data_IF_056348836915
#
_entry.id   IF_056348836915
#
_cell.length_a   1.000
_cell.length_b   1.000
_cell.length_c   1.000
_cell.angle_alpha   90.00
_cell.angle_beta   90.00
_cell.angle_gamma   90.00
#
_symmetry.space_group_name_H-M   'P 1'
#
loop_
_entity.id
_entity.type
_entity.pdbx_description
1 polymer ?
#
# COMPACT_ATOMS: atom_id res chain seq x y z
N UNK A 1 15.63 0.03 57.07
CA UNK A 1 14.35 0.15 57.40
C UNK A 1 13.70 0.03 56.65
N UNK A 2 13.14 -0.95 56.73
CA UNK A 2 11.43 -1.34 55.85
C UNK A 2 10.42 -0.87 56.19
N UNK A 3 9.68 -0.22 55.55
CA UNK A 3 8.08 0.29 55.60
C UNK A 3 7.11 -0.88 56.15
N UNK A 4 6.27 -1.35 57.15
CA UNK A 4 5.51 -2.10 57.52
C UNK A 4 4.24 -1.61 56.90
N UNK A 5 3.63 -2.84 56.32
CA UNK A 5 2.46 -3.01 55.52
C UNK A 5 1.58 -2.86 56.81
N UNK A 6 0.85 -2.00 57.28
CA UNK A 6 -0.90 -2.51 57.71
C UNK A 6 -1.71 -2.73 57.13
N UNK A 7 -2.12 -3.50 57.37
CA UNK A 7 -3.33 -5.06 57.31
C UNK A 7 -4.61 -4.22 57.15
N UNK A 8 -5.19 -3.73 56.09
CA UNK A 8 -6.81 -3.35 56.58
C UNK A 8 -7.11 -4.68 56.82
N UNK A 9 -8.31 -4.83 57.70
CA UNK A 9 -8.98 -5.67 57.98
C UNK A 9 -10.13 -5.88 56.87
N UNK A 10 -10.93 -6.57 56.36
CA UNK A 10 -12.52 -7.31 55.86
C UNK A 10 -13.47 -6.24 55.75
N UNK A 11 -14.04 -6.07 54.74
CA UNK A 11 -15.13 -5.75 54.65
C UNK A 11 -15.75 -6.51 53.07
N UNK A 12 -16.83 -7.24 54.08
CA UNK A 12 -17.95 -7.82 53.29
C UNK A 12 -17.67 -8.07 51.85
N UNK A 13 -17.54 -8.80 51.18
CA UNK A 13 -17.75 -9.57 50.01
C UNK A 13 -19.22 -10.14 49.96
N UNK A 14 -19.94 -9.50 49.67
CA UNK A 14 -21.16 -9.65 49.59
C UNK A 14 -21.65 -9.70 47.93
N UNK A 15 -21.59 -11.01 47.30
CA UNK A 15 -22.08 -11.33 46.42
C UNK A 15 -22.73 -10.70 44.94
N UNK A 16 -21.85 -10.52 44.09
CA UNK A 16 -21.95 -10.09 43.21
C UNK A 16 -22.39 -11.08 41.83
N UNK A 17 -23.60 -11.35 42.08
CA UNK A 17 -24.25 -12.32 41.55
C UNK A 17 -24.73 -11.71 40.12
N UNK A 18 -23.80 -11.72 38.86
CA UNK A 18 -24.11 -11.35 37.63
C UNK A 18 -25.93 -11.71 37.05
N UNK A 19 -26.90 -11.14 37.67
CA UNK A 19 -28.09 -11.59 37.10
C UNK A 19 -27.35 -12.14 35.64
N UNK A 20 -28.03 -13.10 35.14
CA UNK A 20 -27.99 -13.84 33.45
C UNK A 20 -28.46 -12.85 32.51
N UNK A 21 -27.99 -11.93 31.92
CA UNK A 21 -28.42 -10.56 30.97
C UNK A 21 -28.77 -11.50 30.30
N UNK A 22 -30.39 -11.68 30.16
CA UNK A 22 -31.51 -12.36 28.68
C UNK A 22 -30.44 -12.03 27.59
N UNK A 23 -29.37 -12.96 27.15
CA UNK A 23 -29.25 -12.87 25.40
C UNK A 23 -30.58 -12.34 24.55
N UNK A 24 -31.04 -11.63 24.61
CA UNK A 24 -31.64 -11.28 23.41
C UNK A 24 -30.64 -11.87 22.44
N UNK A 25 -31.42 -12.78 21.79
CA UNK A 25 -30.31 -13.09 20.19
C UNK A 25 -30.93 -11.65 19.43
N UNK A 26 -30.36 -11.01 19.33
CA UNK A 26 -30.01 -9.72 18.60
C UNK A 26 -29.35 -10.54 17.25
N UNK A 27 -29.87 -10.94 16.15
CA UNK A 27 -29.10 -11.15 14.96
C UNK A 27 -28.31 -10.62 14.41
N UNK A 28 -26.89 -10.74 14.54
CA UNK A 28 -25.80 -10.68 14.25
C UNK A 28 -26.12 -9.52 12.83
N UNK A 29 -26.43 -7.82 12.82
CA UNK A 29 -26.49 -7.46 11.50
C UNK A 29 -25.10 -7.67 11.19
N UNK A 30 -25.04 -8.95 10.11
CA UNK A 30 -24.03 -8.56 9.26
C UNK A 30 -24.08 -7.51 8.20
N UNK A 31 -23.37 -6.21 8.88
CA UNK A 31 -23.16 -5.03 7.91
C UNK A 31 -23.51 -5.63 5.95
N UNK A 32 -24.13 -5.54 4.77
CA UNK A 32 -24.39 -5.56 4.05
C UNK A 32 -23.05 -5.47 3.61
N UNK A 33 -23.04 -5.82 1.90
CA UNK A 33 -21.28 -5.87 1.51
C UNK A 33 -21.27 -4.92 0.58
N UNK A 34 -20.97 -3.20 1.55
CA UNK A 34 -21.16 -1.70 0.46
C UNK A 34 -19.47 -1.66 0.29
N UNK A 35 -18.52 -2.23 0.05
CA UNK A 35 -17.05 -1.81 -0.04
C UNK A 35 -16.83 -2.16 -1.64
N UNK A 36 -15.66 -1.75 -1.71
CA UNK A 36 -15.07 -1.82 -2.61
C UNK A 36 -13.69 -2.97 -2.44
N UNK A 37 -14.05 -4.54 -3.83
CA UNK A 37 -12.77 -5.29 -3.24
C UNK A 37 -11.70 -4.53 -3.66
N UNK A 38 -10.29 -4.93 -2.92
CA UNK A 38 -9.43 -5.20 -3.07
C UNK A 38 -9.35 -6.13 -4.40
N UNK A 39 -8.63 -5.68 -5.46
CA UNK A 39 -8.35 -6.45 -6.46
C UNK A 39 -6.50 -5.74 -7.06
N UNK A 40 -5.95 -5.69 -6.09
CA UNK A 40 -4.44 -5.67 -6.38
C UNK A 40 -3.76 -5.59 -4.90
N UNK A 41 -2.37 -5.42 -5.03
CA UNK A 41 -1.45 -5.37 -3.34
C UNK A 41 0.20 -5.45 -3.94
N UNK A 42 0.17 -4.59 -3.23
CA UNK A 42 1.98 -4.68 -3.34
C UNK A 42 2.22 -5.81 -2.52
N UNK A 43 4.13 -6.16 -3.31
CA UNK A 43 4.47 -7.04 -2.56
C UNK A 43 5.91 -6.48 -2.29
N UNK A 44 6.12 -7.26 -0.89
CA UNK A 44 7.36 -6.30 -0.48
C UNK A 44 8.36 -7.03 0.55
N UNK A 45 9.90 -6.94 0.22
CA UNK A 45 11.04 -7.77 0.88
C UNK A 45 12.25 -7.25 0.88
N UNK A 46 11.57 -5.65 0.97
CA UNK A 46 13.03 -4.79 0.69
C UNK A 46 12.60 -3.55 1.93
N UNK A 47 11.68 -3.01 2.07
CA UNK A 47 11.33 -2.08 3.05
C UNK A 47 11.67 -1.89 4.17
N UNK A 48 12.61 -1.26 5.01
CA UNK A 48 13.23 -0.79 6.08
C UNK A 48 12.68 -1.42 7.62
N UNK A 49 11.79 -1.06 7.31
CA UNK A 49 10.33 -0.79 9.00
C UNK A 49 9.23 -2.42 8.49
N UNK A 50 9.52 -3.12 7.21
CA UNK A 50 8.48 -4.04 7.46
C UNK A 50 9.43 -5.63 7.19
N UNK A 51 9.80 -6.49 8.13
CA UNK A 51 10.96 -7.49 7.78
C UNK A 51 10.04 -8.21 7.13
N UNK A 52 11.24 -9.00 6.06
CA UNK A 52 10.71 -9.85 5.49
C UNK A 52 10.13 -11.42 6.36
N UNK A 53 9.63 -12.36 5.77
CA UNK A 53 9.24 -13.51 6.21
C UNK A 53 9.80 -14.75 5.58
N UNK A 54 11.00 -14.44 5.10
CA UNK A 54 12.02 -15.58 5.36
C UNK A 54 11.20 -16.87 3.94
N UNK A 55 10.36 -15.95 3.43
CA UNK A 55 9.67 -17.05 2.48
C UNK A 55 10.65 -17.44 1.17
N UNK A 56 10.43 -18.68 1.04
CA UNK A 56 11.13 -19.40 -0.54
C UNK A 56 9.66 -19.05 -1.26
N UNK A 57 10.12 -19.97 -2.59
CA UNK A 57 9.06 -20.21 -4.10
C UNK A 57 8.04 -20.24 -3.29
N UNK A 58 8.14 -21.59 -2.61
CA UNK A 58 7.02 -22.29 -1.90
C UNK A 58 6.05 -21.72 -1.58
N UNK A 59 5.98 -21.12 -0.25
CA UNK A 59 5.62 -19.73 0.20
C UNK A 59 4.83 -18.54 -0.27
N UNK A 60 5.65 -18.20 -1.38
CA UNK A 60 5.28 -16.75 -2.32
C UNK A 60 3.97 -17.83 -3.51
N UNK A 61 4.41 -19.11 -3.91
CA UNK A 61 2.82 -20.04 -4.27
C UNK A 61 1.67 -19.92 -3.99
N UNK A 62 1.84 -20.21 -2.33
CA UNK A 62 1.12 -20.48 -1.42
C UNK A 62 0.27 -18.74 -1.29
N UNK A 63 1.20 -17.59 -1.06
CA UNK A 63 0.79 -16.94 -1.07
C UNK A 63 -0.17 -16.17 -2.31
N UNK A 64 0.24 -16.87 -3.40
CA UNK A 64 -0.37 -15.85 -4.32
C UNK A 64 -1.75 -16.65 -4.65
N UNK A 65 -1.91 -17.98 -4.09
CA UNK A 65 -3.13 -18.59 -4.54
C UNK A 65 -4.45 -18.23 -3.25
N UNK A 66 -3.94 -17.61 -2.06
CA UNK A 66 -4.56 -16.98 -0.76
C UNK A 66 -5.10 -15.40 -1.37
N UNK A 67 -4.31 -14.97 -3.02
CA UNK A 67 -4.58 -13.72 -3.13
C UNK A 67 -5.33 -13.79 -4.16
N UNK A 68 -5.09 -14.54 -5.22
CA UNK A 68 -6.00 -14.82 -6.27
C UNK A 68 -7.49 -15.51 -6.00
N UNK A 69 -7.64 -15.66 -3.99
CA UNK A 69 -8.72 -16.89 -3.84
C UNK A 69 -9.96 -16.02 -3.37
N UNK A 70 -9.41 -14.48 -2.76
CA UNK A 70 -9.84 -13.38 -2.36
C UNK A 70 -10.19 -11.83 -4.08
N UNK A 71 -9.34 -12.43 -5.09
CA UNK A 71 -10.07 -11.81 -6.04
C UNK A 71 -8.92 -11.05 -6.51
N UNK A 72 -8.18 -11.09 -5.95
CA UNK A 72 -6.29 -10.34 -6.76
C UNK A 72 -6.09 -10.68 -7.93
N UNK A 73 -6.24 -9.51 -9.29
CA UNK A 73 -5.20 -10.00 -10.14
C UNK A 73 -4.49 -8.93 -10.62
N UNK A 74 -3.88 -8.21 -10.03
CA UNK A 74 -2.85 -7.19 -9.95
C UNK A 74 -2.18 -7.56 -8.54
N UNK A 75 -0.42 -7.72 -8.91
CA UNK A 75 0.46 -7.66 -7.77
C UNK A 75 1.78 -6.56 -8.13
N UNK A 76 1.73 -5.85 -7.75
CA UNK A 76 2.75 -4.88 -7.71
C UNK A 76 4.00 -4.89 -7.09
N UNK A 77 5.15 -4.67 -7.20
CA UNK A 77 6.32 -4.68 -6.38
C UNK A 77 6.57 -3.17 -5.96
N UNK A 78 7.11 -3.28 -4.70
CA UNK A 78 7.11 -1.47 -3.95
C UNK A 78 8.14 -0.96 -4.83
N UNK A 79 9.23 -1.81 -5.06
CA UNK A 79 10.43 -1.17 -5.61
C UNK A 79 11.80 -2.22 -5.79
N UNK A 80 12.36 -2.35 -6.93
CA UNK A 80 12.96 -3.07 -7.34
C UNK A 80 14.79 -2.90 -6.59
N UNK A 81 14.38 -2.03 -5.71
CA UNK A 81 15.95 -2.12 -4.79
C UNK A 81 15.72 -0.71 -3.95
N UNK A 82 16.19 -0.62 -2.78
CA UNK A 82 16.56 0.48 -1.75
C UNK A 82 17.65 0.80 -1.68
N UNK A 83 18.46 1.81 -1.73
CA UNK A 83 19.94 2.63 -1.62
C UNK A 83 20.73 1.16 -2.33
N UNK A 84 21.30 0.49 -1.46
CA UNK A 84 22.56 -0.57 -1.66
C UNK A 84 21.89 -2.11 -2.43
N UNK A 85 20.54 -2.90 -1.67
CA UNK A 85 19.92 -3.48 -1.66
C UNK A 85 19.03 -3.45 -3.09
N UNK A 86 18.87 -5.10 -4.05
CA UNK A 86 18.10 -4.69 -4.92
C UNK A 86 17.70 -5.78 -4.74
N UNK A 87 16.74 -6.61 -5.89
CA UNK A 87 15.73 -8.15 -5.67
C UNK A 87 15.82 -8.54 -6.77
N UNK A 88 16.92 -7.70 -8.10
CA UNK A 88 16.95 -8.44 -8.90
C UNK A 88 18.44 -8.41 -9.30
N UNK A 89 18.83 -9.25 -9.90
CA UNK A 89 20.73 -9.28 -10.43
C UNK A 89 20.75 -8.07 -11.69
N UNK A 90 20.57 -7.16 -11.48
CA UNK A 90 20.68 -5.38 -12.30
C UNK A 90 22.58 -5.80 -12.44
N UNK A 91 22.80 -5.70 -13.33
CA UNK A 91 24.33 -5.30 -13.74
C UNK A 91 24.64 -4.00 -13.86
N UNK A 92 23.29 -2.80 -14.27
CA UNK A 92 23.74 -1.27 -13.80
C UNK A 92 24.02 -1.06 -12.03
N UNK A 93 23.19 -1.69 -11.41
CA UNK A 93 23.35 -1.32 -10.29
C UNK A 93 24.40 -2.22 -9.36
N UNK A 94 24.33 -3.41 -9.71
CA UNK A 94 25.75 -4.12 -9.20
C UNK A 94 26.61 -3.03 -9.78
N UNK A 95 26.88 -2.92 -11.21
CA UNK A 95 28.65 -2.04 -11.36
C UNK A 95 28.17 -0.20 -10.39
N UNK A 96 27.00 0.08 -9.54
CA UNK A 96 27.04 0.92 -8.87
C UNK A 96 27.31 0.65 -7.67
N UNK A 97 27.22 -0.20 -7.50
CA UNK A 97 28.10 -1.07 -5.79
C UNK A 97 26.79 -1.92 -5.19
N UNK A 98 25.76 -2.26 -5.40
CA UNK A 98 24.61 -2.84 -5.07
C UNK A 98 25.58 -4.23 -4.76
N UNK A 99 24.94 -4.75 -3.64
CA UNK A 99 24.38 -5.68 -3.32
C UNK A 99 24.02 -7.18 -4.18
N UNK A 100 24.50 -8.09 -4.94
CA UNK A 100 23.89 -9.03 -5.47
C UNK A 100 22.68 -9.67 -4.52
N UNK A 101 21.45 -9.92 -4.82
CA UNK A 101 20.07 -10.45 -4.17
C UNK A 101 20.67 -12.11 -4.29
N UNK A 102 20.35 -12.56 -3.03
CA UNK A 102 20.15 -14.11 -3.21
C UNK A 102 18.99 -14.86 -4.14
N UNK A 103 18.01 -13.78 -4.36
CA UNK A 103 17.13 -14.59 -5.59
C UNK A 103 16.91 -13.37 -6.64
N UNK A 104 16.67 -13.62 -7.46
CA UNK A 104 15.87 -13.07 -8.69
C UNK A 104 14.01 -12.59 -8.35
N UNK A 105 13.99 -11.78 -7.36
CA UNK A 105 12.41 -11.95 -7.06
C UNK A 105 11.29 -11.61 -8.10
N UNK A 106 12.03 -10.42 -9.24
CA UNK A 106 11.46 -9.78 -10.59
C UNK A 106 11.04 -11.33 -11.38
N UNK A 107 12.14 -12.41 -11.49
CA UNK A 107 11.49 -13.33 -12.66
C UNK A 107 10.68 -14.22 -11.68
N UNK A 108 10.84 -14.71 -10.51
CA UNK A 108 9.67 -15.23 -9.25
C UNK A 108 8.35 -14.95 -9.39
N UNK A 109 8.49 -13.68 -9.16
CA UNK A 109 6.86 -13.20 -9.48
C UNK A 109 6.41 -12.72 -10.95
N UNK A 110 7.01 -12.98 -12.03
CA UNK A 110 6.67 -12.51 -13.12
C UNK A 110 5.97 -14.30 -13.08
N UNK A 111 6.86 -14.98 -12.94
CA UNK A 111 6.34 -16.71 -13.17
C UNK A 111 5.19 -17.04 -12.30
N UNK A 112 4.84 -16.46 -10.75
CA UNK A 112 3.49 -16.83 -10.47
C UNK A 112 2.49 -16.31 -10.50
N UNK A 113 2.58 -14.47 -11.08
CA UNK A 113 1.95 -13.91 -11.52
C UNK A 113 1.50 -14.33 -13.00
N UNK A 114 1.82 -15.24 -14.04
CA UNK A 114 1.32 -15.46 -15.26
C UNK A 114 1.02 -17.22 -14.64
N UNK A 115 1.17 -17.97 -13.71
CA UNK A 115 0.77 -19.05 -13.04
C UNK A 115 -0.41 -18.89 -12.74
N UNK A 116 -0.94 -17.72 -12.06
CA UNK A 116 -2.22 -17.03 -11.47
C UNK A 116 -3.12 -16.27 -12.20
N UNK A 117 -2.42 -16.02 -13.73
CA UNK A 117 -3.65 -14.92 -14.29
C UNK A 117 -3.41 -13.66 -13.88
N UNK A 118 -2.69 -13.27 -13.43
CA UNK A 118 -2.33 -11.79 -12.57
C UNK A 118 -1.79 -10.70 -13.67
N UNK A 119 -1.34 -9.75 -13.24
CA UNK A 119 -0.82 -8.38 -13.84
C UNK A 119 0.14 -8.05 -13.01
N UNK A 120 1.70 -8.16 -13.31
CA UNK A 120 2.30 -7.97 -12.54
C UNK A 120 3.17 -6.20 -12.91
N UNK A 121 3.08 -4.88 -11.55
CA UNK A 121 3.71 -4.03 -12.21
C UNK A 121 4.45 -3.70 -11.45
N UNK A 122 6.39 -3.54 -11.78
CA UNK A 122 7.22 -3.52 -11.88
C UNK A 122 7.39 -1.78 -10.99
N UNK A 123 7.79 -2.22 -9.88
CA UNK A 123 8.90 -0.57 -8.80
C UNK A 123 9.93 -0.46 -9.69
N UNK A 124 10.11 0.87 -9.94
CA UNK A 124 10.96 1.56 -10.39
C UNK A 124 12.10 1.46 -8.85
N UNK A 125 13.35 1.64 -8.78
CA UNK A 125 14.26 1.63 -8.33
C UNK A 125 14.26 2.71 -7.33
N UNK A 126 14.56 2.90 -5.92
CA UNK A 126 14.53 3.77 -4.89
C UNK A 126 16.25 4.12 -4.77
N UNK A 127 16.62 5.11 -4.91
CA UNK A 127 17.99 5.08 -4.84
C UNK A 127 18.63 5.68 -3.18
N UNK A 128 17.21 6.14 -2.41
CA UNK A 128 17.46 6.67 -0.72
C UNK A 128 17.47 7.87 -0.74
N UNK A 129 17.77 8.69 -1.93
CA UNK A 129 18.66 9.96 -1.84
C UNK A 129 17.32 11.08 -1.32
N UNK A 130 16.16 10.99 -2.44
CA UNK A 130 15.21 11.52 -2.49
C UNK A 130 14.46 11.89 -0.65
N UNK A 131 14.73 10.62 -0.04
CA UNK A 131 14.28 10.91 1.28
C UNK A 131 15.06 11.62 1.91
N UNK A 132 16.59 11.69 1.92
CA UNK A 132 17.57 12.79 2.79
C UNK A 132 17.02 13.75 2.27
N UNK A 133 17.46 14.20 1.13
CA UNK A 133 17.83 15.70 0.32
C UNK A 133 16.68 16.60 -0.38
N UNK A 134 15.40 15.73 -0.61
CA UNK A 134 13.99 16.22 -1.39
C UNK A 134 14.87 16.63 -2.48
N UNK A 135 15.50 15.27 -3.43
CA UNK A 135 16.03 15.80 -4.88
C UNK A 135 15.88 14.89 -5.39
N UNK A 136 14.90 14.35 -6.35
CA UNK A 136 14.34 13.57 -7.47
C UNK A 136 15.33 13.06 -8.68
N UNK A 137 16.44 13.56 -8.76
CA UNK A 137 17.32 13.76 -10.32
C UNK A 137 18.16 12.52 -9.97
N UNK A 138 18.70 11.83 -8.71
CA UNK A 138 19.08 11.00 -8.48
C UNK A 138 18.15 9.17 -8.91
N UNK A 139 17.01 9.52 -8.73
CA UNK A 139 15.33 8.83 -9.13
C UNK A 139 15.70 8.53 -10.64
N UNK A 140 15.44 9.89 -10.94
CA UNK A 140 15.55 9.81 -13.03
C UNK A 140 16.71 9.16 -13.30
N UNK A 141 17.68 9.81 -12.91
CA UNK A 141 19.26 9.21 -13.58
C UNK A 141 19.22 7.35 -13.22
N UNK A 142 19.04 6.98 -12.19
CA UNK A 142 19.20 5.63 -12.33
C UNK A 142 18.43 4.77 -12.57
N UNK A 143 16.78 5.35 -12.69
CA UNK A 143 15.80 4.98 -13.12
C UNK A 143 15.98 4.87 -15.10
N UNK A 144 16.58 5.86 -15.58
CA UNK A 144 16.75 5.61 -16.81
C UNK A 144 17.70 4.52 -17.64
N UNK A 145 18.16 3.70 -16.72
CA UNK A 145 18.70 2.54 -17.46
C UNK A 145 18.61 1.37 -16.40
N UNK A 146 17.49 1.35 -15.23
CA UNK A 146 16.91 0.22 -14.19
C UNK A 146 15.86 0.28 -15.87
N UNK A 147 15.01 1.15 -16.05
CA UNK A 147 13.65 0.75 -17.46
C UNK A 147 14.24 0.14 -18.44
N UNK A 148 15.10 0.76 -19.07
CA UNK A 148 15.44 -0.03 -20.07
C UNK A 148 16.60 -1.20 -19.79
N UNK A 149 16.80 -1.96 -18.90
CA UNK A 149 17.35 -2.88 -18.20
C UNK A 149 16.28 -4.30 -18.31
N UNK A 150 15.59 -3.64 -17.25
CA UNK A 150 14.35 -4.52 -16.72
C UNK A 150 13.17 -5.12 -17.92
N UNK A 151 12.95 -4.07 -19.22
CA UNK A 151 12.22 -4.42 -19.99
C UNK A 151 13.26 -5.34 -21.12
N UNK A 152 14.20 -5.04 -21.25
CA UNK A 152 15.10 -5.87 -21.94
C UNK A 152 15.25 -7.19 -21.28
N UNK A 153 14.96 -7.34 -20.50
CA UNK A 153 15.58 -8.55 -19.68
C UNK A 153 13.79 -9.64 -19.13
N UNK A 154 12.66 -9.03 -18.97
CA UNK A 154 11.97 -9.39 -18.32
C UNK A 154 11.27 -9.14 -19.10
N UNK A 155 10.70 -7.71 -19.98
CA UNK A 155 9.41 -7.18 -20.56
C UNK A 155 8.89 -8.16 -21.67
N UNK A 156 9.57 -8.28 -22.48
CA UNK A 156 9.16 -9.46 -23.64
C UNK A 156 8.53 -10.98 -23.05
N UNK A 157 9.48 -11.34 -21.93
CA UNK A 157 9.37 -12.81 -21.78
C UNK A 157 8.02 -13.26 -21.28
N UNK A 158 8.11 -12.20 -20.65
CA UNK A 158 6.49 -12.73 -18.94
C UNK A 158 5.80 -11.72 -19.68
N UNK A 159 4.46 -11.95 -19.94
CA UNK A 159 2.91 -11.79 -20.22
C UNK A 159 2.24 -11.21 -19.37
N UNK A 160 2.51 -11.53 -18.10
CA UNK A 160 2.24 -10.91 -16.56
C UNK A 160 2.73 -9.73 -16.34
N UNK A 161 3.66 -9.08 -17.28
CA UNK A 161 4.52 -7.87 -17.33
C UNK A 161 3.25 -6.60 -17.65
N UNK A 162 2.30 -6.66 -16.51
CA UNK A 162 1.38 -5.44 -16.89
C UNK A 162 1.58 -3.93 -16.88
N UNK A 163 2.63 -3.58 -16.51
CA UNK A 163 3.14 -1.76 -16.44
C UNK A 163 4.16 -1.82 -15.70
N UNK A 164 4.14 -0.43 -14.80
CA UNK A 164 4.92 0.25 -14.21
C UNK A 164 4.63 1.10 -12.78
N UNK A 165 4.80 0.76 -11.84
CA UNK A 165 5.16 1.60 -10.58
C UNK A 165 6.11 2.26 -10.60
N UNK A 166 5.96 3.94 -10.54
CA UNK A 166 7.02 5.08 -10.23
C UNK A 166 6.60 4.71 -8.81
N UNK A 167 7.93 4.28 -7.92
CA UNK A 167 8.11 3.90 -6.53
C UNK A 167 8.31 5.43 -5.57
N UNK A 168 8.46 6.35 -6.37
CA UNK A 168 8.96 7.40 -5.56
C UNK A 168 7.22 8.13 -5.10
N UNK A 169 7.67 7.81 -4.13
CA UNK A 169 6.39 8.63 -2.68
C UNK A 169 6.33 9.73 -2.54
N UNK A 170 5.42 11.00 -3.06
CA UNK A 170 5.28 12.08 -3.18
C UNK A 170 4.29 12.52 -1.84
N UNK A 171 4.46 13.99 -1.13
CA UNK A 171 2.91 14.48 -1.36
C UNK A 171 2.85 15.56 -2.10
N UNK A 172 1.90 16.20 -1.75
CA UNK A 172 1.28 17.51 -2.63
C UNK A 172 2.44 18.48 -2.77
N UNK A 173 3.00 18.78 -2.75
CA UNK A 173 4.02 19.62 -2.63
C UNK A 173 6.09 19.60 -2.72
N UNK A 174 5.97 18.16 -3.00
CA UNK A 174 6.68 17.74 -3.37
C UNK A 174 7.87 18.41 -4.78
N UNK A 175 8.63 18.92 -4.41
CA UNK A 175 9.67 19.47 -5.41
C UNK A 175 10.11 19.01 -6.92
N UNK A 176 9.96 19.17 -7.71
CA UNK A 176 10.53 18.79 -8.84
C UNK A 176 9.74 17.64 -9.41
N UNK A 177 8.64 16.71 -8.40
CA UNK A 177 7.96 15.72 -8.82
C UNK A 177 7.03 15.63 -10.07
N UNK A 178 6.63 16.79 -10.29
CA UNK A 178 6.43 16.89 -12.25
C UNK A 178 7.42 16.06 -13.12
N UNK A 179 8.36 16.68 -12.68
CA UNK A 179 9.43 17.18 -14.04
C UNK A 179 9.94 15.19 -14.24
N UNK A 180 10.00 14.68 -12.81
CA UNK A 180 10.43 13.64 -12.65
C UNK A 180 9.56 12.52 -12.80
N UNK A 181 8.55 12.36 -12.50
CA UNK A 181 7.07 11.45 -13.15
C UNK A 181 6.80 11.79 -14.46
N UNK A 182 7.18 13.01 -14.87
CA UNK A 182 6.68 13.22 -16.66
C UNK A 182 8.39 12.17 -17.24
N UNK A 183 9.58 12.57 -16.82
CA UNK A 183 10.40 12.02 -17.57
C UNK A 183 10.79 9.95 -16.90
N UNK A 184 10.60 9.58 -15.93
CA UNK A 184 10.25 8.30 -15.83
C UNK A 184 8.92 7.62 -16.48
N UNK A 185 7.90 7.98 -16.32
CA UNK A 185 6.74 7.63 -16.86
C UNK A 185 6.82 7.64 -18.02
N UNK A 186 7.30 8.71 -19.23
CA UNK A 186 7.27 8.55 -20.48
C UNK A 186 8.37 7.58 -20.72
N UNK A 187 9.43 7.55 -20.35
CA UNK A 187 10.27 6.57 -20.68
C UNK A 187 9.81 5.15 -20.80
N UNK A 188 9.14 4.80 -19.52
CA UNK A 188 8.36 3.25 -18.98
C UNK A 188 7.57 3.04 -19.66
N UNK A 189 6.54 3.99 -20.73
CA UNK A 189 5.46 3.75 -21.93
C UNK A 189 6.70 3.75 -23.28
N UNK A 190 7.27 4.24 -23.57
CA UNK A 190 8.33 4.63 -24.73
C UNK A 190 9.05 2.95 -25.01
N UNK A 191 9.59 2.64 -23.97
CA UNK A 191 10.04 1.30 -24.03
C UNK A 191 9.09 0.06 -24.33
N UNK A 192 7.64 0.11 -23.30
CA UNK A 192 7.04 -0.58 -23.32
C UNK A 192 5.92 -1.16 -24.27
N UNK A 193 6.15 -0.08 -25.10
CA UNK A 193 5.11 -0.12 -25.96
C UNK A 193 3.61 1.05 -25.88
N UNK A 194 3.73 1.38 -24.41
CA UNK A 194 2.55 2.05 -23.76
C UNK A 194 1.70 1.49 -22.51
N UNK A 195 2.40 0.58 -22.28
CA UNK A 195 2.15 0.07 -20.91
C UNK A 195 1.53 0.88 -19.58
N UNK A 196 0.71 0.67 -19.27
CA UNK A 196 0.35 1.35 -18.22
C UNK A 196 1.44 1.74 -17.16
N UNK A 197 0.80 3.16 -16.71
CA UNK A 197 2.27 3.42 -15.23
C UNK A 197 1.15 4.14 -14.18
N UNK A 198 1.67 3.84 -12.75
CA UNK A 198 0.50 4.55 -11.70
C UNK A 198 1.64 5.25 -10.63
N UNK A 199 1.04 6.11 -9.94
CA UNK A 199 1.65 6.71 -8.47
C UNK A 199 0.57 6.25 -7.22
N UNK A 200 1.74 5.83 -6.20
CA UNK A 200 0.77 6.00 -4.57
C UNK A 200 1.31 6.52 -4.22
N UNK A 201 0.60 8.38 -3.94
CA UNK A 201 1.37 9.46 -2.83
C UNK A 201 0.17 9.11 -2.15
N UNK A 202 0.70 9.83 -0.69
CA UNK A 202 -0.04 9.88 -0.07
C UNK A 202 -1.01 11.29 0.41
N UNK A 203 -1.86 11.05 1.38
CA UNK A 203 -2.68 12.32 1.89
C UNK A 203 -1.83 12.66 2.89
N UNK A 204 -1.72 14.37 3.02
CA UNK A 204 -1.50 14.99 4.23
C UNK A 204 -2.76 15.46 5.34
N UNK A 205 -3.87 14.23 5.41
CA UNK A 205 -4.75 14.53 6.24
C UNK A 205 -4.23 14.56 8.12
N UNK A 206 -5.36 14.55 8.75
CA UNK A 206 -5.33 14.68 10.22
C UNK A 206 -4.23 13.83 10.97
N UNK A 207 -3.97 12.68 10.50
CA UNK A 207 -3.22 11.83 10.86
C UNK A 207 -1.87 11.64 10.25
N UNK A 208 -1.65 12.39 9.75
CA UNK A 208 -0.04 12.79 8.96
C UNK A 208 0.57 13.16 10.12
N UNK A 209 -0.10 13.99 11.39
CA UNK A 209 0.65 14.33 12.21
C UNK A 209 1.05 13.38 13.21
N UNK A 210 0.34 12.38 13.37
CA UNK A 210 0.49 11.20 14.73
C UNK A 210 1.46 10.27 14.71
N UNK A 211 2.50 10.20 12.96
CA UNK A 211 3.02 9.34 12.87
C UNK A 211 4.86 9.33 12.88
N UNK A 212 4.89 10.79 12.52
CA UNK A 212 6.42 10.59 12.26
C UNK A 212 6.91 12.13 13.02
N UNK A 213 6.40 12.60 14.18
CA UNK A 213 6.99 13.82 15.35
C UNK A 213 7.54 15.16 14.49
N UNK A 214 7.61 15.06 13.34
CA UNK A 214 7.79 16.48 12.36
C UNK A 214 6.28 17.16 11.84
N UNK A 215 5.36 16.93 11.67
CA UNK A 215 4.16 17.56 11.77
C UNK A 215 3.09 17.81 12.63
N UNK A 216 2.76 19.17 12.81
CA UNK A 216 1.47 19.97 14.12
C UNK A 216 0.37 19.22 13.32
N UNK A 217 -0.71 19.40 14.18
CA UNK A 217 -2.11 18.78 13.59
C UNK A 217 -2.58 20.24 12.33
N UNK A 218 -1.80 21.41 12.51
CA UNK A 218 -2.24 22.12 11.67
C UNK A 218 -1.33 22.27 10.58
N UNK A 219 -0.64 21.08 10.06
CA UNK A 219 0.28 20.80 8.84
C UNK A 219 -0.65 19.94 8.04
N UNK A 220 -2.04 19.46 9.05
CA UNK A 220 -2.77 18.59 8.04
C UNK A 220 -3.63 19.88 6.88
N UNK A 221 -3.76 19.32 5.71
CA UNK A 221 -4.65 20.08 4.78
C UNK A 221 -5.40 20.28 4.52
N UNK A 222 -6.46 20.99 4.65
CA UNK A 222 -8.05 20.94 3.62
C UNK A 222 -7.75 20.93 2.76
N UNK A 223 -9.87 20.35 2.23
CA UNK A 223 -9.60 19.09 0.55
C UNK A 223 -9.43 20.14 -0.05
N UNK A 224 -10.04 21.85 -0.11
CA UNK A 224 -9.66 22.23 -0.87
C UNK A 224 -8.35 22.91 -1.11
N UNK A 225 -7.47 23.22 -0.65
CA UNK A 225 -6.04 23.01 -0.27
C UNK A 225 -5.61 22.05 -1.29
N UNK A 226 -5.70 20.30 -0.46
CA UNK A 226 -5.90 19.17 -1.23
C UNK A 226 -5.65 19.14 -2.70
N UNK A 227 -7.23 19.46 -3.21
CA UNK A 227 -7.77 20.18 -4.46
C UNK A 227 -6.79 20.54 -5.30
N UNK A 228 -6.11 21.66 -5.03
CA UNK A 228 -5.57 22.76 -5.54
C UNK A 228 -4.32 21.97 -6.00
N UNK A 229 -3.27 22.27 -4.85
CA UNK A 229 -2.20 21.28 -5.05
C UNK A 229 -1.76 19.93 -6.45
N UNK A 230 -2.79 18.92 -5.85
CA UNK A 230 -3.38 17.77 -6.93
C UNK A 230 -3.61 17.99 -8.09
N UNK A 231 -4.98 19.01 -8.44
CA UNK A 231 -4.95 19.69 -9.89
C UNK A 231 -3.54 19.94 -10.12
N UNK A 232 -2.55 20.71 -10.29
CA UNK A 232 -1.11 21.19 -10.39
C UNK A 232 -0.49 20.07 -10.92
N UNK A 233 -0.44 19.12 -10.11
CA UNK A 233 0.22 17.67 -10.53
C UNK A 233 -0.09 16.66 -11.42
N UNK A 234 -1.72 16.58 -11.28
CA UNK A 234 -2.32 16.07 -12.19
C UNK A 234 -2.46 16.78 -13.86
N UNK A 235 -2.48 17.94 -13.82
CA UNK A 235 -2.29 18.48 -14.90
C UNK A 235 -0.88 18.19 -15.79
N UNK A 236 0.14 18.17 -14.82
CA UNK A 236 1.47 18.12 -15.38
C UNK A 236 2.10 16.28 -15.44
N UNK A 237 1.16 15.63 -15.41
CA UNK A 237 1.71 14.16 -15.36
C UNK A 237 0.71 13.25 -15.90
N UNK A 238 -0.63 13.63 -16.43
CA UNK A 238 -1.76 12.57 -16.82
C UNK A 238 -1.85 12.03 -18.20
N UNK A 239 -0.50 12.98 -19.21
CA UNK A 239 0.05 12.22 -20.12
C UNK A 239 0.56 10.93 -20.07
N UNK A 240 1.54 10.39 -19.16
CA UNK A 240 2.49 9.77 -18.78
C UNK A 240 2.35 9.12 -17.59
N UNK A 241 0.76 9.31 -16.74
CA UNK A 241 0.87 8.28 -15.64
C UNK A 241 -1.00 8.19 -15.98
N UNK A 242 -0.96 7.33 -16.06
CA UNK A 242 -2.11 6.33 -16.14
C UNK A 242 -3.05 6.31 -14.94
N UNK A 243 -2.91 5.67 -13.97
CA UNK A 243 -3.54 5.85 -12.37
C UNK A 243 -3.02 6.49 -11.65
N UNK A 244 -3.67 7.21 -10.11
CA UNK A 244 -3.05 7.54 -9.08
C UNK A 244 -3.96 6.55 -7.92
N UNK A 245 -3.00 5.73 -7.46
CA UNK A 245 -3.71 4.88 -6.18
C UNK A 245 -2.98 5.46 -4.95
N UNK A 246 -4.31 6.82 -4.11
CA UNK A 246 -3.86 7.37 -3.00
C UNK A 246 -3.87 6.93 -1.71
N UNK A 247 -2.54 6.89 -0.94
CA UNK A 247 -2.51 6.37 0.48
C UNK A 247 -3.11 6.77 1.57
N UNK A 248 -3.94 6.09 2.15
CA UNK A 248 -5.28 6.75 3.07
C UNK A 248 -4.49 6.57 4.67
N UNK A 249 -3.47 5.98 4.53
CA UNK A 249 -3.23 5.90 6.28
C UNK A 249 -3.04 6.96 6.98
N UNK A 250 -2.60 8.60 6.06
CA UNK A 250 -2.62 9.87 7.34
C UNK A 250 -4.18 10.54 6.71
N UNK A 251 -4.79 10.06 6.95
CA UNK A 251 -6.29 10.65 6.78
C UNK A 251 -7.21 9.97 7.92
N UNK A 252 -7.93 10.40 8.79
CA UNK A 252 -8.78 10.25 9.53
C UNK A 252 -10.33 9.63 8.90
N UNK A 253 -11.01 8.50 9.70
CA UNK A 253 -12.30 8.07 9.07
C UNK A 253 -13.04 9.09 8.97
N UNK A 254 -13.28 10.02 9.10
CA UNK A 254 -14.11 11.27 9.32
C UNK A 254 -13.97 12.01 8.02
N UNK A 255 -12.91 12.12 7.43
CA UNK A 255 -12.17 12.70 6.13
C UNK A 255 -12.32 11.75 5.42
N UNK A 256 -12.23 10.28 5.16
CA UNK A 256 -12.59 9.89 3.61
C UNK A 256 -13.05 10.13 3.15
N UNK A 257 -14.63 10.51 3.04
CA UNK A 257 -15.22 10.72 1.69
C UNK A 257 -15.07 11.80 1.28
N UNK A 258 -14.65 13.29 1.94
CA UNK A 258 -14.26 14.30 1.22
C UNK A 258 -12.93 14.23 0.63
N UNK A 259 -11.75 13.72 0.98
CA UNK A 259 -10.45 13.21 0.36
C UNK A 259 -10.95 12.60 -0.98
N UNK A 260 -11.89 11.35 -0.72
CA UNK A 260 -11.74 10.41 -1.52
C UNK A 260 -12.81 11.11 -2.83
N UNK A 261 -13.83 11.58 -2.59
CA UNK A 261 -14.49 12.63 -3.84
C UNK A 261 -13.83 13.43 -4.69
N UNK A 262 -12.72 14.35 -3.94
CA UNK A 262 -12.22 15.10 -4.85
C UNK A 262 -10.89 14.70 -5.56
N UNK A 263 -10.50 13.34 -4.66
CA UNK A 263 -9.60 12.51 -5.66
C UNK A 263 -10.53 12.34 -6.85
N UNK A 264 -11.33 11.42 -6.54
CA UNK A 264 -12.03 10.81 -7.81
C UNK A 264 -12.36 11.87 -8.68
N UNK A 265 -13.17 12.81 -8.57
CA UNK A 265 -12.91 14.18 -9.80
C UNK A 265 -12.26 14.67 -9.75
N UNK A 266 -10.22 14.63 -9.56
CA UNK A 266 -9.41 14.89 -10.20
C UNK A 266 -9.09 14.06 -11.22
N UNK A 267 -9.01 13.03 -10.73
CA UNK A 267 -8.39 11.61 -11.62
C UNK A 267 -9.57 11.32 -12.40
N UNK A 268 -10.79 11.92 -12.86
CA UNK A 268 -11.67 11.74 -14.16
C UNK A 268 -11.22 13.21 -15.15
N UNK A 269 -11.28 14.54 -14.10
CA UNK A 269 -10.73 15.64 -14.96
C UNK A 269 -9.90 15.70 -15.69
N UNK A 270 -8.89 14.52 -15.69
CA UNK A 270 -7.89 14.61 -16.63
C UNK A 270 -7.33 12.64 -17.17
N UNK A 271 -8.69 12.37 -16.81
CA UNK A 271 -9.09 10.54 -17.71
C UNK A 271 -8.33 9.78 -17.21
N UNK A 272 -7.56 9.57 -15.59
CA UNK A 272 -6.80 8.85 -14.94
C UNK A 272 -7.58 8.03 -14.27
N UNK A 273 -7.07 6.72 -13.78
CA UNK A 273 -7.98 5.78 -12.87
C UNK A 273 -8.09 6.35 -11.44
N UNK A 274 -8.68 6.79 -10.59
CA UNK A 274 -8.60 6.88 -9.58
C UNK A 274 -8.34 5.16 -8.61
N UNK A 275 -7.22 5.28 -8.01
CA UNK A 275 -7.35 4.20 -6.97
C UNK A 275 -7.14 4.18 -5.58
N UNK A 276 -7.54 3.39 -4.71
CA UNK A 276 -7.30 3.57 -3.64
C UNK A 276 -5.97 2.43 -2.76
N UNK A 277 -5.07 2.86 -2.24
CA UNK A 277 -4.13 2.10 -1.87
C UNK A 277 -4.64 1.95 -0.17
N UNK A 278 -5.82 1.47 0.04
CA UNK A 278 -6.24 0.75 1.51
C UNK A 278 -4.89 -0.05 2.04
N UNK A 279 -4.38 0.96 3.26
CA UNK A 279 -3.28 0.69 4.30
C UNK A 279 -4.09 -0.91 5.17
N UNK A 280 -3.43 -1.84 5.48
CA UNK A 280 -3.73 -2.93 5.73
C UNK A 280 -3.39 -3.23 7.16
N UNK A 281 -2.51 -2.30 7.43
CA UNK A 281 -1.35 -2.33 8.91
C UNK A 281 -2.46 -1.13 9.58
N UNK A 282 -2.07 -0.73 10.77
CA UNK A 282 -2.48 -0.17 11.53
C UNK A 282 -1.56 1.39 12.25
N UNK A 283 -1.53 2.92 12.10
CA UNK A 283 -0.62 3.80 12.40
C UNK A 283 -1.72 3.93 13.76
N UNK A 284 -2.84 3.80 13.76
CA UNK A 284 -3.63 4.26 15.05
C UNK A 284 -2.91 3.20 16.49
N UNK A 285 -2.74 2.60 16.51
CA UNK A 285 -2.19 1.49 17.68
C UNK A 285 -0.56 2.02 18.08
N UNK A 286 -0.75 2.01 19.25
CA UNK A 286 0.59 2.28 20.07
C UNK A 286 1.69 1.11 19.96
N UNK A 287 1.51 -0.19 19.28
CA UNK A 287 2.07 -0.75 18.43
C UNK A 287 1.71 -0.48 16.81
N UNK A 288 2.81 0.18 16.20
CA UNK A 288 2.89 0.53 14.86
C UNK A 288 3.02 -0.92 13.51
N UNK A 289 2.56 -0.54 12.48
CA UNK A 289 2.70 -1.89 11.45
C UNK A 289 1.96 -3.33 11.77
N UNK A 290 1.13 -3.18 12.78
CA UNK A 290 0.27 -4.45 13.01
C UNK A 290 -0.81 -4.96 11.72
N UNK A 291 -1.30 -5.79 11.56
CA UNK A 291 -2.65 -5.52 10.93
C UNK A 291 -4.15 -4.46 11.60
N UNK A 292 -4.33 -4.39 10.82
CA UNK A 292 -5.48 -3.44 11.00
C UNK A 292 -6.96 -4.03 11.32
N UNK A 293 -7.68 -3.58 12.28
CA UNK A 293 -9.10 -3.69 12.57
C UNK A 293 -9.81 -4.39 11.50
N UNK A 294 -10.56 -4.94 11.12
CA UNK A 294 -11.39 -5.30 9.96
C UNK A 294 -12.68 -3.82 10.32
N UNK A 295 -12.99 -3.48 10.84
CA UNK A 295 -13.91 -2.11 11.10
C UNK A 295 -13.06 -0.97 10.12
N UNK A 296 -12.14 -0.58 10.42
CA UNK A 296 -11.14 0.19 9.99
C UNK A 296 -11.17 0.16 8.30
N UNK A 297 -10.84 -1.47 7.99
CA UNK A 297 -10.35 -1.71 6.83
C UNK A 297 -11.85 -1.67 5.70
N UNK A 298 -12.96 -1.75 6.41
CA UNK A 298 -13.81 -1.51 5.80
C UNK A 298 -14.65 -0.32 5.32
N UNK A 299 -14.50 0.62 6.71
CA UNK A 299 -14.83 1.97 6.09
C UNK A 299 -13.88 2.81 5.39
N UNK A 300 -12.76 2.45 5.21
CA UNK A 300 -11.62 2.62 3.75
C UNK A 300 -12.54 1.96 2.64
N UNK A 301 -12.30 0.90 2.49
CA UNK A 301 -13.59 0.30 1.49
C UNK A 301 -14.43 0.73 0.63
N UNK A 302 -15.71 0.79 2.06
CA UNK A 302 -16.90 1.67 2.22
C UNK A 302 -17.02 3.40 1.42
N UNK A 303 -16.06 3.97 1.99
CA UNK A 303 -15.52 5.19 0.90
C UNK A 303 -15.30 5.26 0.03
N UNK A 304 -14.41 4.37 -0.61
CA UNK A 304 -13.90 4.39 -1.79
C UNK A 304 -14.99 4.09 -2.95
N UNK A 305 -15.85 2.82 -2.39
CA UNK A 305 -16.75 2.95 -3.41
C UNK A 305 -17.50 3.84 -3.28
N UNK A 306 -18.34 4.52 -2.31
CA UNK A 306 -19.07 5.57 -1.99
C UNK A 306 -18.78 6.77 -2.96
N UNK A 307 -17.66 6.83 -3.25
CA UNK A 307 -16.56 7.49 -4.20
C UNK A 307 -16.70 7.57 -5.61
N UNK A 308 -17.21 6.19 -6.10
CA UNK A 308 -16.94 5.71 -7.44
C UNK A 308 -15.37 5.32 -7.80
N UNK A 309 -14.44 5.12 -7.04
CA UNK A 309 -13.15 4.71 -7.36
C UNK A 309 -13.04 3.24 -8.26
N UNK A 310 -12.12 3.52 -8.91
CA UNK A 310 -12.11 1.99 -10.36
C UNK A 310 -11.58 1.16 -10.03
N UNK A 311 -10.17 1.11 -8.72
CA UNK A 311 -9.84 0.05 -8.03
C UNK A 311 -9.64 0.30 -6.50
N UNK A 312 -9.22 -0.77 -6.01
CA UNK A 312 -8.84 -0.86 -4.38
C UNK A 312 -7.35 -2.12 -4.80
N UNK A 313 -6.35 -1.20 -4.48
CA UNK A 313 -5.13 -2.11 -3.84
C UNK A 313 -4.83 -1.56 -2.60
N UNK A 314 -3.75 -2.23 -2.16
CA UNK A 314 -3.52 -2.19 -0.34
C UNK A 314 -2.02 -2.53 -0.42
N UNK A 315 -0.97 -1.96 0.52
CA UNK A 315 -0.42 -2.20 1.24
C UNK A 315 -0.44 -2.59 2.75
N UNK A 316 -0.30 -4.16 2.71
CA UNK A 316 0.19 -5.03 1.73
C UNK A 316 -0.55 -6.72 1.76
N UNK A 317 -0.92 -7.29 1.12
CA UNK A 317 -1.34 -8.30 1.93
C UNK A 317 -0.53 -9.47 2.27
N UNK A 318 1.07 -9.64 1.68
CA UNK A 318 1.87 -11.00 2.36
C UNK A 318 1.89 -10.76 3.57
N UNK A 319 2.10 -9.68 4.80
CA UNK A 319 2.73 -9.18 6.31
C UNK A 319 1.06 -9.09 6.81
N UNK A 320 0.01 -8.36 5.95
CA UNK A 320 -0.92 -8.00 6.90
C UNK A 320 -2.71 -8.22 6.84
N UNK A 321 -2.54 -9.29 5.95
CA UNK A 321 -3.79 -9.88 5.30
C UNK A 321 -3.56 -11.03 5.47
N UNK A 322 -2.44 -11.65 4.58
CA UNK A 322 -2.57 -13.34 4.70
C UNK A 322 -2.50 -14.32 5.74
N UNK A 323 -3.01 -15.26 5.13
CA UNK A 323 -3.32 -16.48 6.04
C UNK A 323 -2.02 -16.93 6.69
N UNK A 324 -0.91 -16.87 6.09
CA UNK A 324 0.40 -17.47 6.34
C UNK A 324 1.50 -16.18 6.68
N UNK A 325 1.02 -15.17 6.85
CA UNK A 325 1.88 -14.02 7.78
C UNK A 325 2.10 -14.21 9.24
N UNK A 326 3.74 -14.14 9.08
CA UNK A 326 4.44 -13.96 10.34
C UNK A 326 3.60 -13.06 11.84
N UNK A 327 2.39 -12.39 11.08
CA UNK A 327 1.54 -11.51 11.85
C UNK A 327 -0.20 -12.51 12.15
N UNK A 328 -0.38 -13.10 12.89
CA UNK A 328 -1.88 -14.33 13.34
C UNK A 328 -2.56 -12.90 13.48
N UNK A 329 -2.73 -12.09 13.44
CA UNK A 329 -4.09 -11.31 13.41
C UNK A 329 -4.08 -11.27 11.99
N UNK A 330 -3.20 -11.56 10.91
CA UNK A 330 -3.28 -11.43 9.20
C UNK A 330 -4.22 -11.99 8.90
N UNK A 331 -4.46 -13.75 9.16
CA UNK A 331 -5.08 -14.50 9.04
C UNK A 331 -6.43 -14.57 9.79
N UNK A 332 -6.45 -13.73 10.92
CA UNK A 332 -8.13 -13.36 11.35
C UNK A 332 -8.56 -11.96 10.37
N UNK A 333 -8.18 -10.80 10.20
CA UNK A 333 -8.45 -9.99 9.26
C UNK A 333 -8.89 -10.70 7.47
N UNK A 334 -8.06 -11.43 7.16
CA UNK A 334 -8.27 -12.47 5.74
C UNK A 334 -9.74 -12.59 6.01
N UNK A 335 -9.93 -13.61 7.21
CA UNK A 335 -11.16 -14.94 7.36
C UNK A 335 -12.30 -13.21 7.48
N UNK A 336 -12.43 -12.35 7.99
CA UNK A 336 -13.21 -10.98 8.57
C UNK A 336 -13.30 -10.79 6.72
N UNK A 337 -12.34 -10.51 6.27
CA UNK A 337 -12.53 -9.77 4.64
C UNK A 337 -13.16 -10.59 4.10
N UNK A 338 -12.96 -12.09 3.85
CA UNK A 338 -13.84 -12.93 3.30
C UNK A 338 -15.24 -13.42 3.19
N UNK A 339 -15.70 -13.19 4.65
CA UNK A 339 -16.71 -13.25 5.42
C UNK A 339 -17.73 -12.00 5.21
N UNK A 340 -17.11 -10.91 4.85
CA UNK A 340 -17.92 -9.81 4.30
C UNK A 340 -18.25 -9.41 3.12
N UNK A 341 -17.13 -9.75 2.24
CA UNK A 341 -17.41 -10.25 0.69
C UNK A 341 -17.77 -11.67 0.51
N UNK A 342 -18.35 -12.43 1.42
CA UNK A 342 -18.97 -13.71 1.27
C UNK A 342 -17.97 -14.39 0.04
N UNK A 343 -16.78 -14.58 -0.15
CA UNK A 343 -15.75 -15.17 -0.41
C UNK A 343 -15.76 -16.62 0.04
N UNK A 344 -15.97 -17.88 -0.75
CA UNK A 344 -16.24 -18.74 -0.59
C UNK A 344 -14.55 -19.53 -0.07
#
# INVERSE_FOLDING_TARGET
MAPTLLAAEGKDRSEFVLSPSKRTDSKLIVPKNNGLKITGTFLDEISHDIPHQNWGEKEWDLDFQHMKRIGIDTVIMIRSGYRKFITYPSKYLLGKGCYMPSVDLVDMYLRLAEKYNMKFYFGLYDTGHYWDTRDMSWEVEYNKYVIDEVWNTYGEKYKSFGGWYISTEISRNTKGAIGAFHTMGKQCKDVSNGLPTFISPWIDGKKAVMGTGKMTREDAVSVEQHEREWNEIFDGIHDVVDACAFQDGHIDYDELDAFFTVNKKLADKYGMQCWTNAETFDRDMPIRFLPIKFDKLRMKLEAAKRAGYDKAITFEFSHFLSPQSAYLQAGHLYDRYREYFEIK
#
